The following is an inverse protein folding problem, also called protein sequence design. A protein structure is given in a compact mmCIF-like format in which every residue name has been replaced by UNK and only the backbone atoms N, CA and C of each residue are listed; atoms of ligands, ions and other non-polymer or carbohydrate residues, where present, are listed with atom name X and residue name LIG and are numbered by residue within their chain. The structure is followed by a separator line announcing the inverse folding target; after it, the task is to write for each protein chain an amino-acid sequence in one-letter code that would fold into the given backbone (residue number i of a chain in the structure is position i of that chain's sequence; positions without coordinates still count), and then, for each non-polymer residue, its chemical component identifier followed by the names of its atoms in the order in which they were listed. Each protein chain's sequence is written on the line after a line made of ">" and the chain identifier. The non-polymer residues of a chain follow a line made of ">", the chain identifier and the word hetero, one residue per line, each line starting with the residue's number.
data_IF_143604434109
#
_entry.id   IF_143604434109
#
_cell.length_a   1.000
_cell.length_b   1.000
_cell.length_c   1.000
_cell.angle_alpha   90.00
_cell.angle_beta   90.00
_cell.angle_gamma   90.00
#
_symmetry.space_group_name_H-M   'P 1'
#
loop_
_entity.id
_entity.type
_entity.pdbx_description
1 polymer ?
#
# COMPACT_ATOMS: atom_id res chain seq x y z
N UNK A 1 15.39 -16.19 8.26
CA UNK A 1 13.48 -16.34 7.51
C UNK A 1 13.49 -16.06 6.57
N UNK A 2 13.32 -17.44 5.53
CA UNK A 2 13.59 -17.38 4.45
C UNK A 2 12.71 -16.17 3.42
N UNK A 3 13.38 -15.41 3.36
CA UNK A 3 13.16 -14.29 1.87
C UNK A 3 12.78 -15.73 0.25
N UNK A 4 11.75 -15.24 -0.37
CA UNK A 4 11.15 -15.93 -1.18
C UNK A 4 11.85 -15.39 -2.60
N UNK A 5 13.13 -16.37 -2.60
CA UNK A 5 13.72 -16.30 -4.06
C UNK A 5 13.43 -16.35 -5.01
N UNK A 6 11.65 -17.10 -5.14
CA UNK A 6 11.58 -17.61 -6.14
C UNK A 6 9.87 -16.54 -6.26
N UNK A 7 9.02 -15.77 -7.24
CA UNK A 7 8.46 -15.24 -7.31
C UNK A 7 7.00 -16.01 -8.50
N UNK A 8 6.19 -16.85 -8.16
CA UNK A 8 5.30 -17.49 -8.91
C UNK A 8 4.21 -16.72 -9.72
N UNK A 9 4.19 -17.11 -10.67
CA UNK A 9 2.35 -16.60 -10.95
C UNK A 9 1.64 -17.83 -11.37
N UNK A 10 0.08 -18.00 -11.42
CA UNK A 10 -0.22 -18.91 -11.47
C UNK A 10 -1.37 -18.48 -12.41
N UNK A 11 -1.92 -19.63 -13.54
CA UNK A 11 -2.22 -19.35 -14.52
C UNK A 11 -3.66 -20.53 -15.27
N UNK A 12 -4.74 -20.70 -15.48
CA UNK A 12 -5.60 -21.98 -15.97
C UNK A 12 -5.17 -21.84 -17.55
N UNK A 13 -4.44 -23.22 -18.17
CA UNK A 13 -4.28 -22.78 -19.39
C UNK A 13 -5.14 -24.36 -19.28
N UNK A 14 -5.63 -25.35 -20.49
CA UNK A 14 -6.59 -26.17 -20.58
C UNK A 14 -6.94 -26.81 -19.59
N UNK A 15 -7.57 -26.02 -18.51
CA UNK A 15 -8.10 -26.78 -17.27
C UNK A 15 -6.79 -27.35 -16.51
N UNK A 16 -5.89 -27.08 -16.60
CA UNK A 16 -4.75 -27.22 -15.50
C UNK A 16 -3.88 -25.59 -15.36
N UNK A 17 -3.74 -25.92 -13.91
CA UNK A 17 -3.55 -24.89 -13.31
C UNK A 17 -1.63 -24.42 -13.67
N UNK A 18 -1.13 -23.77 -14.78
CA UNK A 18 0.11 -23.54 -14.90
C UNK A 18 1.16 -22.64 -14.24
N UNK A 19 2.02 -23.47 -13.09
CA UNK A 19 2.83 -22.23 -12.24
C UNK A 19 3.75 -21.92 -13.40
N UNK A 20 4.14 -20.25 -13.30
CA UNK A 20 5.48 -19.74 -13.73
C UNK A 20 5.92 -18.76 -13.37
N UNK A 21 7.65 -19.30 -13.16
CA UNK A 21 8.40 -18.33 -12.24
C UNK A 21 8.46 -16.74 -13.48
N UNK A 22 8.34 -16.02 -11.68
CA UNK A 22 8.66 -14.46 -12.72
C UNK A 22 9.52 -13.87 -11.68
N UNK A 23 10.53 -14.29 -12.45
CA UNK A 23 11.87 -13.47 -12.28
C UNK A 23 11.93 -11.45 -11.94
N UNK A 24 11.42 -10.94 -13.07
CA UNK A 24 10.75 -9.33 -12.96
C UNK A 24 10.77 -9.08 -11.55
N UNK A 25 9.97 -10.22 -10.79
CA UNK A 25 9.34 -9.80 -9.70
C UNK A 25 10.28 -10.51 -8.40
N UNK A 26 11.37 -10.49 -8.75
CA UNK A 26 12.13 -10.81 -7.72
C UNK A 26 13.05 -9.82 -6.45
N UNK A 27 12.13 -9.34 -5.04
CA UNK A 27 13.01 -8.61 -4.26
C UNK A 27 13.32 -9.50 -2.87
N UNK A 28 14.78 -8.64 -2.71
CA UNK A 28 15.13 -8.95 -1.45
C UNK A 28 14.59 -8.15 -0.02
N UNK A 29 13.48 -7.52 -0.32
CA UNK A 29 13.00 -6.85 0.57
C UNK A 29 12.60 -7.63 1.70
N UNK A 30 12.85 -7.32 2.99
CA UNK A 30 12.35 -8.42 4.09
C UNK A 30 10.52 -7.96 4.40
N UNK A 31 10.02 -6.85 4.26
CA UNK A 31 8.79 -6.26 4.26
C UNK A 31 7.35 -7.08 3.59
N UNK A 32 6.62 -6.86 4.01
CA UNK A 32 5.52 -7.84 3.16
C UNK A 32 4.37 -6.53 2.35
N UNK A 33 4.94 -5.71 2.89
CA UNK A 33 3.55 -4.41 2.83
C UNK A 33 4.09 -3.75 1.59
N UNK A 34 5.94 -3.44 1.73
CA UNK A 34 6.20 -3.08 0.30
C UNK A 34 6.34 -4.05 -0.81
N UNK A 35 6.49 -5.53 -0.56
CA UNK A 35 6.81 -6.07 -1.65
C UNK A 35 5.33 -6.76 -2.24
N UNK A 36 4.20 -6.30 -1.63
CA UNK A 36 2.67 -6.01 -2.37
C UNK A 36 2.74 -5.38 -3.17
N UNK A 37 3.20 -3.55 -2.91
CA UNK A 37 3.14 -3.13 -4.34
C UNK A 37 3.84 -2.53 -5.03
N UNK A 38 5.35 -3.45 -4.83
CA UNK A 38 6.23 -4.11 -6.13
C UNK A 38 5.43 -5.42 -6.55
N UNK A 39 4.16 -5.84 -6.59
CA UNK A 39 3.85 -6.75 -6.91
C UNK A 39 3.10 -5.85 -7.73
N UNK A 40 1.97 -5.04 -7.31
CA UNK A 40 1.11 -4.11 -8.24
C UNK A 40 2.17 -3.55 -9.31
N UNK A 41 2.95 -2.52 -8.92
CA UNK A 41 3.46 -2.23 -10.11
C UNK A 41 4.07 -3.10 -11.60
N UNK A 42 4.22 -4.23 -11.52
CA UNK A 42 4.12 -5.24 -12.44
C UNK A 42 2.84 -5.76 -12.88
N UNK A 43 1.44 -5.29 -12.19
CA UNK A 43 0.57 -5.65 -13.06
C UNK A 43 0.66 -5.35 -14.59
N UNK A 44 -0.66 -5.49 -15.22
CA UNK A 44 -0.80 -5.45 -16.57
C UNK A 44 -1.65 -4.19 -16.65
N UNK A 45 -1.72 -3.27 -17.00
CA UNK A 45 -2.43 -1.76 -16.84
C UNK A 45 -4.09 -2.44 -17.32
N UNK A 46 -5.12 -1.43 -16.76
CA UNK A 46 -6.15 -2.21 -16.96
C UNK A 46 -6.60 -3.47 -15.97
N UNK A 47 -6.83 -3.34 -14.73
CA UNK A 47 -7.05 -4.15 -13.94
C UNK A 47 -7.47 -3.47 -12.89
N UNK A 48 -8.39 -4.51 -11.92
CA UNK A 48 -8.82 -4.02 -10.57
C UNK A 48 -7.88 -4.65 -8.98
N UNK A 49 -7.26 -4.08 -8.74
CA UNK A 49 -6.64 -4.95 -7.75
C UNK A 49 -7.08 -4.83 -6.60
N UNK A 50 -7.10 -5.98 -5.12
CA UNK A 50 -7.69 -5.84 -4.46
C UNK A 50 -6.47 -6.50 -3.40
N UNK A 51 -5.75 -5.49 -2.37
CA UNK A 51 -5.28 -5.72 -1.52
C UNK A 51 -5.66 -6.30 -0.27
N UNK A 52 -5.92 -7.52 0.05
CA UNK A 52 -6.72 -7.58 1.05
C UNK A 52 -5.38 -7.45 2.85
N UNK A 53 -5.67 -6.44 3.56
CA UNK A 53 -4.91 -6.33 4.83
C UNK A 53 -5.67 -5.87 5.67
N UNK A 54 -5.17 -5.87 7.30
CA UNK A 54 -5.79 -4.93 8.22
C UNK A 54 -4.53 -4.08 8.70
N UNK A 55 -2.89 -4.57 7.88
CA UNK A 55 -2.13 -3.74 8.44
C UNK A 55 -2.60 -1.81 7.77
N UNK A 56 -2.27 -0.93 8.69
CA UNK A 56 -2.11 0.37 8.16
C UNK A 56 -1.43 1.03 7.22
N UNK A 57 -0.20 0.50 7.46
CA UNK A 57 1.35 0.60 6.50
C UNK A 57 1.25 0.49 5.27
N UNK A 58 0.09 -0.42 4.92
CA UNK A 58 -0.18 -0.70 3.44
C UNK A 58 -0.44 0.04 2.62
N UNK A 59 -1.68 1.01 3.53
CA UNK A 59 -2.64 1.94 2.95
C UNK A 59 -1.41 3.28 2.56
N UNK A 60 -1.00 3.36 3.72
CA UNK A 60 0.14 4.85 3.54
C UNK A 60 1.16 4.39 3.02
N UNK A 61 2.09 3.71 2.63
CA UNK A 61 2.99 3.23 1.99
C UNK A 61 2.37 3.10 0.01
N UNK A 62 1.11 2.80 0.14
CA UNK A 62 0.23 2.57 -1.28
C UNK A 62 -0.02 3.87 -1.82
N UNK A 63 -0.20 4.72 -0.85
CA UNK A 63 -0.64 6.76 -0.92
C UNK A 63 0.62 7.24 -1.14
N UNK A 64 2.07 6.94 -0.64
CA UNK A 64 3.05 7.76 -0.84
C UNK A 64 4.06 7.00 -2.40
N UNK A 65 3.47 6.03 -2.61
CA UNK A 65 4.24 5.49 -3.97
C UNK A 65 3.13 5.76 -5.39
N UNK A 66 1.77 6.10 -4.54
CA UNK A 66 0.59 5.97 -5.65
C UNK A 66 1.37 6.48 -7.58
N UNK A 67 1.63 7.46 -7.48
CA UNK A 67 2.52 8.21 -8.33
C UNK A 67 3.85 6.84 -9.33
N UNK A 68 3.70 6.48 -8.72
CA UNK A 68 5.12 5.14 -9.20
C UNK A 68 4.45 3.83 -9.80
N UNK A 69 3.16 3.95 -9.27
CA UNK A 69 2.24 2.48 -9.90
C UNK A 69 1.25 2.71 -11.54
N UNK A 70 0.79 1.78 -12.15
CA UNK A 70 0.48 1.73 -13.08
C UNK A 70 -0.97 2.83 -12.81
N UNK A 71 -1.04 3.62 -13.24
CA UNK A 71 -2.55 4.80 -13.23
C UNK A 71 -3.97 4.22 -13.60
N UNK A 72 -3.59 2.86 -15.09
CA UNK A 72 -5.07 2.61 -15.07
C UNK A 72 -5.28 1.30 -14.42
N UNK A 73 -4.78 1.36 -13.22
CA UNK A 73 -5.07 0.24 -12.13
C UNK A 73 -6.24 0.91 -11.03
N UNK A 74 -7.30 0.28 -10.73
CA UNK A 74 -8.34 0.21 -10.09
C UNK A 74 -7.82 -0.44 -8.70
N UNK A 75 -7.84 0.45 -7.85
CA UNK A 75 -6.56 -0.44 -6.38
C UNK A 75 -7.54 -0.03 -5.40
N UNK A 76 -7.81 -1.58 -4.61
CA UNK A 76 -8.31 -1.31 -3.38
C UNK A 76 -7.94 -1.98 -2.17
N UNK A 77 -8.31 -1.52 -0.69
CA UNK A 77 -7.96 -2.21 0.18
C UNK A 77 -9.27 -2.94 0.70
N UNK A 78 -9.25 -4.43 0.72
CA UNK A 78 -9.98 -4.77 1.82
C UNK A 78 -9.83 -5.07 3.13
N UNK A 79 -10.35 -4.42 3.90
CA UNK A 79 -9.73 -4.62 5.64
C UNK A 79 -11.05 -5.05 6.47
N UNK A 80 -10.60 -5.09 7.93
CA UNK A 80 -11.68 -5.86 8.70
C UNK A 80 -11.80 -7.32 8.98
N UNK A 81 -13.00 -7.86 9.02
CA UNK A 81 -13.16 -9.09 9.60
C UNK A 81 -14.78 -9.34 9.32
N UNK A 82 -14.67 -10.05 8.18
CA UNK A 82 -16.25 -11.07 7.76
C UNK A 82 -17.47 -11.50 8.95
N UNK A 83 -16.85 -12.00 10.19
CA UNK A 83 -16.98 -12.41 10.89
C UNK A 83 -18.16 -11.23 11.61
N UNK A 84 -17.63 -10.23 12.07
CA UNK A 84 -17.43 -9.46 12.65
C UNK A 84 -18.53 -7.80 12.12
N UNK A 85 -18.96 -8.60 10.78
CA UNK A 85 -19.52 -7.54 9.92
C UNK A 85 -18.84 -6.20 10.09
N UNK A 86 -17.45 -6.04 9.81
CA UNK A 86 -16.49 -4.77 9.85
C UNK A 86 -15.95 -4.82 7.96
N UNK A 87 -16.03 -5.53 7.25
CA UNK A 87 -15.22 -5.70 6.43
C UNK A 87 -15.49 -3.98 5.39
N UNK A 88 -14.74 -3.80 4.91
CA UNK A 88 -14.81 -2.66 4.74
C UNK A 88 -13.93 -3.03 2.99
N UNK A 89 -13.53 -2.17 1.65
CA UNK A 89 -13.03 -1.81 0.81
C UNK A 89 -13.25 -0.02 0.73
N UNK A 90 -11.44 0.10 0.96
CA UNK A 90 -10.96 1.15 0.56
C UNK A 90 -10.55 1.43 -0.79
N UNK A 91 -11.22 2.78 -1.36
CA UNK A 91 -11.07 3.28 -2.93
C UNK A 91 -9.23 3.96 -2.43
N UNK A 92 -8.14 3.53 -3.27
CA UNK A 92 -7.05 3.84 -2.64
C UNK A 92 -6.84 5.51 -4.17
N UNK A 93 -7.08 4.82 -5.08
CA UNK A 93 -7.25 6.22 -5.86
C UNK A 93 -8.06 7.31 -5.66
N UNK A 94 -9.33 6.85 -5.04
CA UNK A 94 -9.90 8.53 -5.09
C UNK A 94 -9.30 8.98 -3.64
N UNK A 95 -8.74 8.23 -2.23
CA UNK A 95 -8.15 8.80 -1.32
C UNK A 95 -7.07 10.03 -2.12
N UNK A 96 -6.24 9.20 -3.03
CA UNK A 96 -4.93 10.09 -3.92
C UNK A 96 -5.39 11.35 -4.42
N UNK A 97 -6.51 11.15 -4.80
CA UNK A 97 -7.07 12.42 -5.80
C UNK A 97 -7.83 13.51 -4.93
N UNK A 98 -8.14 12.55 -3.84
CA UNK A 98 -8.55 13.83 -3.00
C UNK A 98 -7.32 14.87 -1.69
N UNK A 99 -6.75 13.81 -1.27
CA UNK A 99 -5.47 14.29 -0.71
C UNK A 99 -4.27 14.73 -1.33
N UNK A 100 -4.22 14.37 -2.59
CA UNK A 100 -3.26 15.22 -3.47
C UNK A 100 -2.04 14.77 -3.61
N UNK A 101 -0.79 14.50 -4.20
CA UNK A 101 0.39 13.82 -4.47
C UNK A 101 1.40 14.73 -3.59
N UNK A 102 1.59 15.69 -3.13
CA UNK A 102 2.16 16.03 -2.15
C UNK A 102 2.04 16.03 -0.88
N UNK A 103 0.80 15.84 -0.24
CA UNK A 103 0.64 15.10 0.95
C UNK A 103 0.24 14.07 0.80
N UNK A 104 0.71 12.95 -0.13
CA UNK A 104 0.73 11.16 -0.06
C UNK A 104 1.67 11.20 0.10
N UNK A 105 2.52 12.32 -0.93
CA UNK A 105 4.16 11.51 -0.51
C UNK A 105 4.85 12.00 1.03
N UNK A 106 4.55 12.69 1.33
CA UNK A 106 4.68 13.19 3.04
C UNK A 106 3.94 12.52 3.70
N UNK A 107 3.20 11.34 3.74
CA UNK A 107 2.15 10.30 4.51
C UNK A 107 3.34 9.30 5.10
N UNK A 108 3.86 8.64 4.62
CA UNK A 108 5.23 7.94 5.31
C UNK A 108 6.05 8.29 5.94
N UNK A 109 6.55 9.29 5.85
CA UNK A 109 7.48 9.54 6.86
C UNK A 109 6.37 10.15 7.68
N UNK A 110 5.33 10.86 7.86
CA UNK A 110 4.60 11.49 8.87
C UNK A 110 4.17 10.05 9.97
N UNK A 111 3.41 9.41 8.87
CA UNK A 111 3.27 8.19 10.06
C UNK A 111 4.43 7.06 10.62
N UNK A 112 5.88 7.52 10.04
CA UNK A 112 7.03 6.56 10.83
C UNK A 112 7.21 8.15 12.19
N UNK A 113 7.26 9.49 11.53
CA UNK A 113 7.64 10.41 12.66
C UNK A 113 6.12 10.45 14.06
N UNK A 114 5.76 10.04 13.69
CA UNK A 114 4.22 10.03 14.67
C UNK A 114 3.96 8.57 15.43
N UNK A 115 5.60 7.43 14.96
CA UNK A 115 4.66 5.97 15.50
C UNK A 115 4.36 5.60 14.75
N UNK A 116 4.63 4.82 13.78
CA UNK A 116 4.52 3.45 13.20
C UNK A 116 4.92 2.09 14.42
N UNK A 117 4.21 0.72 14.16
CA UNK A 117 4.74 -0.04 14.47
C UNK A 117 5.68 -0.36 16.19
N UNK A 118 6.96 -0.22 15.33
CA UNK A 118 7.67 -0.43 16.76
C UNK A 118 8.82 1.05 16.81
N UNK A 119 7.99 1.91 16.05
CA UNK A 119 9.10 3.18 16.41
C UNK A 119 8.72 4.39 17.53
N UNK A 120 9.12 4.67 18.54
CA UNK A 120 9.00 5.58 19.41
C UNK A 120 8.42 6.92 19.07
N UNK A 121 7.18 7.16 19.79
CA UNK A 121 6.76 8.16 19.39
C UNK A 121 6.35 9.23 20.55
N UNK A 122 6.43 10.37 20.16
CA UNK A 122 6.50 11.70 21.31
C UNK A 122 5.26 11.63 22.36
N UNK A 123 6.16 11.59 23.06
CA UNK A 123 5.13 11.82 24.47
C UNK A 123 4.01 12.51 24.34
N UNK A 124 2.99 12.27 24.76
CA UNK A 124 1.73 13.33 24.72
C UNK A 124 1.06 14.47 23.35
N UNK A 125 1.70 13.50 22.15
CA UNK A 125 1.64 13.79 20.45
C UNK A 125 0.93 12.50 20.18
N UNK A 126 -0.33 12.64 19.72
CA UNK A 126 -0.97 12.05 19.00
C UNK A 126 -0.73 11.99 17.45
N UNK A 127 -1.46 11.74 16.54
CA UNK A 127 -1.27 11.55 14.91
C UNK A 127 -1.70 12.76 14.43
N UNK A 128 -3.50 13.30 15.20
CA UNK A 128 -4.23 14.38 14.61
C UNK A 128 -3.83 15.96 14.43
N UNK A 129 -2.89 16.23 15.44
CA UNK A 129 -2.34 17.45 15.45
C UNK A 129 -0.73 18.10 14.72
N UNK A 130 -0.24 16.86 14.00
CA UNK A 130 1.00 16.78 13.52
C UNK A 130 0.12 16.76 11.64
N UNK A 131 -0.57 15.92 11.81
CA UNK A 131 -1.62 15.95 9.96
C UNK A 131 -2.11 17.50 10.06
N UNK A 132 -2.58 17.86 11.02
CA UNK A 132 -3.00 19.79 10.42
C UNK A 132 -2.08 19.98 10.58
N UNK A 133 -0.82 20.35 10.73
CA UNK A 133 0.11 21.19 11.04
C UNK A 133 0.91 20.86 9.49
N UNK A 134 0.96 19.28 9.17
CA UNK A 134 1.17 18.84 7.74
C UNK A 134 0.34 19.64 6.38
N UNK A 135 -0.95 19.40 6.46
CA UNK A 135 -2.00 19.61 5.67
C UNK A 135 -1.83 21.46 5.57
N UNK A 136 -1.41 21.98 6.66
CA UNK A 136 -1.37 23.49 6.87
C UNK A 136 0.00 23.96 6.09
N UNK A 137 0.80 23.22 6.31
CA UNK A 137 2.38 23.71 5.80
C UNK A 137 2.30 23.46 3.72
N UNK A 138 1.41 22.82 3.60
CA UNK A 138 0.78 23.19 1.78
C UNK A 138 0.41 24.15 1.43
N UNK A 139 -0.18 25.08 2.15
CA UNK A 139 -0.74 26.07 1.90
C UNK A 139 0.44 27.78 2.08
N UNK A 140 1.36 26.85 2.30
CA UNK A 140 2.91 28.15 2.66
C UNK A 140 3.99 28.28 2.04
N UNK A 141 4.06 27.13 0.61
CA UNK A 141 4.98 27.38 0.05
C UNK A 141 4.59 27.99 -1.86
#
# INVERSE_FOLDING_TARGET
>A
MNCGDHCNTFKVEDGVVVKRELRAMFSTDEEADFRMLFRISSVQPIANVVIRTIDTNVLVIALGCFSSLPQELDIWIETGVYTKNTLRYINVNQIFQELGQTLCLALPTYHAFTGCDYTASFRRKGKVRPLKLLEGSESAI
#
